data_IF_487871136931
#
_entry.id   IF_487871136931
#
_cell.length_a   1.000
_cell.length_b   1.000
_cell.length_c   1.000
_cell.angle_alpha   90.00
_cell.angle_beta   90.00
_cell.angle_gamma   90.00
#
_symmetry.space_group_name_H-M   'P 1'
#
loop_
_entity.id
_entity.type
_entity.pdbx_description
1 polymer ?
#
# COMPACT_ATOMS: atom_id res chain seq x y z
N UNK A 1 1.90 -47.85 -4.32
CA UNK A 1 2.22 -46.81 -3.54
C UNK A 1 3.57 -45.66 -4.24
N UNK A 2 2.90 -45.26 -5.00
CA UNK A 2 4.33 -43.76 -5.82
C UNK A 2 3.28 -42.83 -5.35
N UNK A 3 4.17 -41.96 -5.24
CA UNK A 3 3.88 -40.04 -5.51
C UNK A 3 2.92 -39.59 -4.38
N UNK A 4 3.55 -39.38 -2.92
CA UNK A 4 3.54 -37.94 -2.47
C UNK A 4 4.72 -36.59 -2.03
N UNK A 5 5.50 -37.37 -2.27
CA UNK A 5 6.77 -36.25 -2.21
C UNK A 5 7.35 -35.70 -3.53
N UNK A 6 6.63 -35.17 -4.32
CA UNK A 6 7.14 -34.02 -5.26
C UNK A 6 6.94 -32.68 -5.14
N UNK A 7 7.91 -31.74 -4.55
CA UNK A 7 8.30 -30.79 -5.13
C UNK A 7 8.80 -30.13 -3.64
N UNK A 8 10.47 -29.25 -3.84
CA UNK A 8 11.11 -28.87 -3.09
C UNK A 8 10.41 -28.44 -1.93
N UNK A 9 10.76 -28.86 -0.46
CA UNK A 9 10.33 -28.02 0.94
C UNK A 9 10.20 -26.54 0.73
N UNK A 10 9.09 -26.42 0.97
CA UNK A 10 8.37 -25.26 1.67
C UNK A 10 9.25 -24.15 2.59
N UNK A 11 9.70 -25.24 3.24
CA UNK A 11 10.62 -24.67 4.50
C UNK A 11 11.99 -24.42 4.09
N UNK A 12 12.36 -24.94 3.14
CA UNK A 12 13.91 -25.24 2.60
C UNK A 12 14.45 -23.68 2.59
N UNK A 13 14.44 -23.42 3.40
CA UNK A 13 15.66 -21.88 3.20
C UNK A 13 16.88 -22.36 4.18
N UNK A 14 18.20 -21.66 2.95
CA UNK A 14 19.22 -21.80 3.80
C UNK A 14 19.30 -20.54 4.56
N UNK A 15 19.46 -20.19 6.07
CA UNK A 15 19.82 -19.24 6.71
C UNK A 15 20.91 -18.98 6.78
N UNK A 16 21.84 -17.35 6.37
CA UNK A 16 23.18 -17.45 6.21
C UNK A 16 22.83 -15.93 7.48
N UNK A 17 23.44 -16.57 8.45
CA UNK A 17 23.31 -15.87 9.55
C UNK A 17 24.32 -14.29 9.44
N UNK A 18 23.88 -13.01 9.00
CA UNK A 18 24.56 -11.96 9.55
C UNK A 18 24.17 -11.12 10.77
N UNK A 19 24.93 -10.74 11.36
CA UNK A 19 25.02 -9.73 12.75
C UNK A 19 23.10 -9.37 12.83
N UNK A 20 22.65 -9.83 14.16
CA UNK A 20 21.53 -9.72 14.81
C UNK A 20 20.66 -8.20 14.34
N UNK A 21 19.72 -8.69 13.21
CA UNK A 21 18.29 -7.94 13.31
C UNK A 21 17.84 -8.21 11.88
N UNK A 22 18.67 -8.61 10.54
CA UNK A 22 18.00 -8.94 9.80
C UNK A 22 17.83 -10.84 9.36
N UNK A 23 16.80 -10.93 9.94
CA UNK A 23 15.89 -12.39 9.50
C UNK A 23 15.31 -12.64 8.06
N UNK A 24 16.43 -12.71 7.31
CA UNK A 24 16.11 -12.29 5.62
C UNK A 24 16.55 -13.52 5.01
N UNK A 25 15.97 -14.45 4.86
CA UNK A 25 16.29 -15.59 3.53
C UNK A 25 16.33 -15.40 2.25
N UNK A 26 17.93 -14.72 2.04
CA UNK A 26 18.53 -14.14 1.08
C UNK A 26 18.51 -15.35 -0.27
N UNK A 27 17.94 -16.64 -0.31
CA UNK A 27 18.28 -18.27 -0.76
C UNK A 27 16.78 -18.67 -0.89
N UNK A 28 15.68 -18.36 -1.86
CA UNK A 28 14.66 -18.58 -2.16
C UNK A 28 14.68 -19.23 -3.66
N UNK A 29 13.81 -20.59 -3.76
CA UNK A 29 13.37 -20.95 -4.70
C UNK A 29 12.41 -20.20 -5.54
N UNK A 30 12.75 -19.97 -6.95
CA UNK A 30 11.80 -19.59 -7.65
C UNK A 30 10.51 -19.93 -7.24
N UNK A 31 9.60 -18.63 -7.12
CA UNK A 31 8.50 -18.62 -7.09
C UNK A 31 7.24 -19.54 -8.46
N UNK A 32 7.37 -21.21 -8.38
CA UNK A 32 6.89 -21.68 -9.46
C UNK A 32 5.49 -22.44 -9.31
N UNK A 33 4.58 -21.58 -8.67
CA UNK A 33 3.23 -22.20 -8.72
C UNK A 33 2.17 -20.68 -9.19
N UNK A 34 0.85 -21.07 -9.19
CA UNK A 34 0.03 -20.47 -9.65
C UNK A 34 -0.40 -18.66 -9.02
N UNK A 35 1.04 -18.17 -8.23
CA UNK A 35 0.73 -16.91 -8.48
C UNK A 35 0.76 -15.82 -9.51
N UNK A 36 0.11 -15.10 -9.85
CA UNK A 36 -0.20 -14.24 -10.69
C UNK A 36 1.58 -13.04 -10.74
N UNK A 37 1.95 -13.22 -9.76
CA UNK A 37 3.42 -12.02 -9.17
C UNK A 37 2.73 -10.91 -9.59
N UNK A 38 1.58 -10.40 -9.35
CA UNK A 38 1.20 -8.64 -9.56
C UNK A 38 0.64 -8.40 -8.17
N UNK A 39 0.96 -7.26 -7.89
CA UNK A 39 0.82 -6.63 -6.49
C UNK A 39 0.14 -5.73 -6.38
N UNK A 40 -0.82 -4.69 -5.95
CA UNK A 40 -0.72 -3.22 -5.63
C UNK A 40 -1.07 -3.10 -4.33
N UNK A 41 -0.76 -1.63 -4.02
CA UNK A 41 -0.64 -1.47 -2.45
C UNK A 41 -1.84 -0.22 -2.54
N UNK A 42 -2.85 -0.78 -1.94
CA UNK A 42 -3.53 0.46 -1.63
C UNK A 42 -4.24 0.71 -0.51
N UNK A 43 -4.26 2.28 0.00
CA UNK A 43 -4.92 3.25 0.65
C UNK A 43 -6.13 2.07 2.12
N UNK A 44 -5.60 2.20 3.19
CA UNK A 44 -6.43 1.18 4.27
C UNK A 44 -8.11 1.55 4.03
N UNK A 45 -8.39 2.60 3.50
CA UNK A 45 -10.06 2.99 3.16
C UNK A 45 -10.79 2.86 1.83
N UNK A 46 -9.75 2.26 0.79
CA UNK A 46 -9.99 1.32 -0.38
C UNK A 46 -10.90 0.58 0.09
N UNK A 47 -10.40 -0.45 0.67
CA UNK A 47 -11.14 -1.88 1.11
C UNK A 47 -11.60 -1.30 2.52
N UNK A 48 -11.73 -0.90 3.25
CA UNK A 48 -12.52 -0.91 4.68
C UNK A 48 -12.55 0.81 5.10
N UNK A 49 -13.98 1.35 4.56
CA UNK A 49 -14.37 2.26 5.14
C UNK A 49 -14.97 2.62 6.16
N UNK A 50 -14.87 1.86 7.19
CA UNK A 50 -14.87 2.09 8.58
C UNK A 50 -13.69 2.77 9.37
N UNK A 51 -12.42 2.75 9.02
CA UNK A 51 -11.71 3.23 9.34
C UNK A 51 -11.77 4.92 9.40
N UNK A 52 -12.76 5.97 8.45
CA UNK A 52 -12.50 6.88 7.84
C UNK A 52 -12.96 7.31 8.98
N UNK A 53 -12.43 8.75 8.99
CA UNK A 53 -13.47 9.49 10.38
C UNK A 53 -14.84 10.22 10.10
N UNK A 54 -15.66 10.52 11.05
CA UNK A 54 -16.99 10.51 11.07
C UNK A 54 -17.25 11.39 9.51
N UNK A 55 -18.45 11.15 9.31
CA UNK A 55 -18.73 11.79 8.08
C UNK A 55 -17.90 11.51 6.77
N UNK A 56 -16.98 10.69 6.39
CA UNK A 56 -16.45 10.77 5.27
C UNK A 56 -16.42 9.31 4.20
N UNK A 57 -17.17 8.46 5.27
CA UNK A 57 -16.96 7.39 4.07
C UNK A 57 -18.30 7.55 3.42
N UNK A 58 -18.17 7.08 2.11
CA UNK A 58 -19.32 7.28 0.80
C UNK A 58 -19.63 5.87 0.77
N UNK A 59 -18.98 4.68 1.26
CA UNK A 59 -19.80 3.21 0.64
C UNK A 59 -20.13 2.54 2.26
N UNK A 60 -20.39 1.20 2.32
CA UNK A 60 -20.70 0.97 3.71
C UNK A 60 -19.58 0.26 3.83
N UNK A 61 -18.52 -0.17 3.22
CA UNK A 61 -17.61 -1.03 3.61
C UNK A 61 -16.46 -0.83 2.51
N UNK A 62 -16.64 -0.65 1.59
CA UNK A 62 -14.93 -0.47 0.42
C UNK A 62 -15.40 0.07 -0.49
N UNK A 63 -14.18 0.70 -1.32
CA UNK A 63 -14.40 1.27 -3.06
C UNK A 63 -15.04 0.49 -3.40
N UNK A 64 -16.13 -0.43 -3.71
CA UNK A 64 -15.89 -2.02 -4.73
C UNK A 64 -15.87 -2.14 -6.18
N UNK A 65 -15.83 -0.94 -6.81
CA UNK A 65 -15.29 -1.18 -8.01
C UNK A 65 -13.71 -1.46 -8.46
N UNK A 66 -12.82 -0.93 -6.87
CA UNK A 66 -11.17 -1.26 -6.90
C UNK A 66 -11.49 -2.61 -6.46
N UNK A 67 -11.41 -3.44 -5.56
CA UNK A 67 -10.93 -4.45 -5.29
C UNK A 67 -11.50 -5.27 -5.96
N UNK A 68 -12.66 -5.07 -6.77
CA UNK A 68 -13.72 -6.60 -7.65
C UNK A 68 -12.41 -6.54 -8.92
N UNK A 69 -12.53 -5.27 -9.58
CA UNK A 69 -11.37 -5.11 -10.72
C UNK A 69 -10.02 -5.33 -10.66
N UNK A 70 -9.24 -5.88 -9.37
CA UNK A 70 -8.05 -5.85 -8.66
C UNK A 70 -8.34 -8.12 -8.66
N UNK A 71 -9.52 -8.63 -8.17
CA UNK A 71 -9.21 -9.71 -8.23
C UNK A 71 -9.74 -10.26 -9.37
N UNK A 72 -10.93 -9.34 -10.31
CA UNK A 72 -10.83 -10.02 -11.63
C UNK A 72 -9.85 -10.22 -12.25
N UNK A 73 -9.24 -9.87 -11.79
CA UNK A 73 -7.77 -9.35 -13.38
C UNK A 73 -6.39 -9.91 -12.32
N UNK A 74 -6.53 -10.86 -11.43
CA UNK A 74 -5.82 -11.62 -10.81
C UNK A 74 -4.71 -10.62 -10.22
N UNK A 75 -4.91 -9.33 -9.89
CA UNK A 75 -3.59 -8.55 -8.89
C UNK A 75 -3.99 -8.82 -7.31
N UNK A 76 -2.92 -9.06 -6.36
CA UNK A 76 -2.47 -9.19 -5.59
C UNK A 76 -3.26 -7.74 -4.74
N UNK A 77 -3.86 -7.96 -3.68
CA UNK A 77 -4.22 -6.22 -2.93
C UNK A 77 -3.33 -6.84 -1.55
N UNK A 78 -2.39 -6.03 -1.72
CA UNK A 78 -0.95 -5.14 -0.58
C UNK A 78 -2.20 -4.07 0.48
N UNK A 79 -2.80 -4.50 1.71
CA UNK A 79 -3.52 -3.42 2.17
C UNK A 79 -2.85 -2.46 2.85
N UNK A 80 -2.71 -1.16 2.84
CA UNK A 80 -1.50 -0.60 4.20
C UNK A 80 -2.27 -0.08 5.18
N UNK A 81 -1.51 0.07 5.96
CA UNK A 81 -2.52 0.38 7.32
C UNK A 81 -3.01 1.89 7.59
N UNK A 82 -4.11 2.66 8.22
CA UNK A 82 -4.53 3.63 7.45
C UNK A 82 -3.52 4.62 8.79
N UNK A 83 -2.73 5.82 8.17
CA UNK A 83 -1.97 6.24 8.71
C UNK A 83 -2.58 7.54 9.84
N UNK A 84 -4.14 7.60 9.62
CA UNK A 84 -4.70 8.54 10.41
C UNK A 84 -5.14 8.02 11.51
N UNK A 85 -6.17 6.40 11.25
CA UNK A 85 -6.12 5.53 12.65
C UNK A 85 -5.09 5.39 13.37
N UNK A 86 -4.14 4.65 12.99
CA UNK A 86 -2.42 4.90 13.67
C UNK A 86 -2.00 6.26 14.73
N UNK A 87 -2.02 7.08 14.43
CA UNK A 87 -1.44 8.56 14.84
C UNK A 87 -3.17 8.85 15.86
N UNK A 88 -4.22 8.95 15.66
CA UNK A 88 -4.79 9.72 16.06
C UNK A 88 -5.55 9.09 16.52
N UNK A 89 -6.39 7.53 16.34
CA UNK A 89 -7.79 7.06 16.64
C UNK A 89 -8.77 6.89 15.47
N UNK A 90 -9.74 6.17 15.56
CA UNK A 90 -10.73 6.03 14.88
C UNK A 90 -11.53 6.97 14.79
N UNK A 91 -11.89 8.02 16.35
CA UNK A 91 -12.97 9.19 16.59
C UNK A 91 -11.86 10.45 16.01
N UNK A 92 -11.21 10.26 15.48
CA UNK A 92 -10.45 11.48 14.97
C UNK A 92 -10.96 12.41 14.81
N UNK A 93 -11.03 14.10 14.74
CA UNK A 93 -11.98 15.40 14.40
C UNK A 93 -10.75 16.46 14.24
N UNK A 94 -11.11 17.50 13.40
CA UNK A 94 -10.40 18.64 13.68
C UNK A 94 -9.34 18.71 12.45
N UNK A 95 -8.54 19.64 12.99
CA UNK A 95 -7.27 19.78 12.05
C UNK A 95 -6.16 18.69 12.00
N UNK A 96 -6.67 17.40 11.08
CA UNK A 96 -6.26 16.23 11.24
C UNK A 96 -4.93 16.27 10.23
N UNK A 97 -4.86 16.95 9.35
CA UNK A 97 -3.22 17.24 9.07
C UNK A 97 -2.07 17.70 9.56
N UNK A 98 -2.61 19.20 10.54
CA UNK A 98 -1.86 19.20 11.39
C UNK A 98 -1.23 18.81 12.55
N UNK A 99 -2.43 17.54 13.29
CA UNK A 99 -2.07 16.53 14.23
C UNK A 99 -1.64 15.56 13.89
N UNK A 100 -1.30 14.92 12.32
CA UNK A 100 -0.54 14.12 12.04
C UNK A 100 0.86 14.98 11.39
N UNK A 101 1.13 16.33 11.56
CA UNK A 101 2.36 17.33 11.29
C UNK A 101 3.11 17.56 12.90
N UNK A 102 2.54 16.63 13.58
CA UNK A 102 3.81 16.70 15.23
C UNK A 102 4.55 16.01 14.68
N UNK A 103 6.24 15.83 15.34
CA UNK A 103 7.27 15.51 15.39
C UNK A 103 7.06 13.95 15.65
N UNK A 104 6.25 13.78 16.85
CA UNK A 104 6.01 12.38 16.82
C UNK A 104 5.27 11.69 15.69
N UNK A 105 4.38 12.44 15.38
CA UNK A 105 3.54 11.49 14.41
C UNK A 105 4.20 11.47 12.73
N UNK A 106 4.60 12.44 12.76
CA UNK A 106 5.79 12.39 11.28
C UNK A 106 6.92 11.11 11.58
N UNK A 107 7.32 11.06 12.27
CA UNK A 107 8.18 9.73 13.32
C UNK A 107 7.18 8.33 12.85
N UNK A 108 6.53 7.91 13.29
CA UNK A 108 5.54 7.11 12.95
C UNK A 108 5.11 6.79 11.91
N UNK A 109 5.00 8.07 10.76
CA UNK A 109 4.23 8.01 9.56
C UNK A 109 5.74 7.70 8.72
N UNK A 110 7.18 8.02 9.00
CA UNK A 110 7.87 7.49 8.41
C UNK A 110 8.04 6.13 8.04
N UNK A 111 8.16 5.84 9.50
CA UNK A 111 8.31 4.21 9.94
C UNK A 111 6.82 3.26 9.01
N UNK A 112 5.96 3.73 8.89
CA UNK A 112 4.59 3.12 8.19
C UNK A 112 5.92 3.28 6.88
N UNK A 113 6.22 4.41 5.95
CA UNK A 113 6.86 4.43 5.17
C UNK A 113 7.44 2.77 4.50
N UNK A 114 8.44 3.26 5.32
CA UNK A 114 9.59 2.22 5.50
C UNK A 114 9.51 0.84 5.44
N UNK A 115 8.15 0.44 6.05
CA UNK A 115 7.49 -0.86 5.67
C UNK A 115 6.62 -1.06 4.70
N UNK A 116 5.98 -0.09 3.95
CA UNK A 116 5.79 -0.22 2.97
C UNK A 116 6.59 -0.34 1.66
N UNK A 117 7.66 0.82 1.78
CA UNK A 117 8.76 0.19 1.21
C UNK A 117 9.51 -0.91 0.72
N UNK A 118 10.02 -1.58 2.03
CA UNK A 118 10.61 -2.62 2.18
C UNK A 118 9.72 -3.82 1.89
N UNK A 119 8.47 -3.97 1.58
CA UNK A 119 7.63 -4.57 1.45
C UNK A 119 7.36 -5.02 -0.14
N UNK A 120 7.30 -3.20 -0.93
CA UNK A 120 7.86 -3.55 -2.63
C UNK A 120 9.07 -3.92 -2.65
N UNK A 121 10.64 -3.96 -1.90
CA UNK A 121 11.60 -4.43 -2.42
C UNK A 121 11.15 -5.78 -2.48
N UNK A 122 10.74 -6.22 -1.29
CA UNK A 122 10.33 -8.19 -1.04
C UNK A 122 9.99 -8.38 -2.30
N UNK A 123 8.88 -8.17 -2.65
CA UNK A 123 7.61 -8.18 -4.19
C UNK A 123 9.20 -7.79 -5.14
N UNK A 124 9.74 -6.91 -5.51
CA UNK A 124 10.20 -6.95 -6.80
C UNK A 124 11.65 -7.55 -6.68
N UNK A 125 12.06 -7.95 -5.49
CA UNK A 125 13.17 -8.67 -5.57
C UNK A 125 12.88 -10.13 -5.99
N UNK A 126 11.76 -10.53 -5.59
CA UNK A 126 11.26 -12.12 -6.18
C UNK A 126 11.08 -11.78 -7.58
N UNK A 127 10.73 -11.06 -8.12
CA UNK A 127 10.44 -11.21 -9.75
C UNK A 127 9.05 -11.09 -9.41
N UNK A 128 8.39 -10.36 -8.70
CA UNK A 128 6.95 -9.92 -8.65
C UNK A 128 6.78 -8.76 -9.06
N UNK A 129 5.54 -8.33 -10.17
CA UNK A 129 5.35 -6.54 -10.67
C UNK A 129 4.69 -5.65 -9.68
N UNK A 130 4.96 -4.90 -8.63
CA UNK A 130 4.16 -3.80 -8.17
C UNK A 130 3.57 -3.31 -9.24
N UNK A 131 2.35 -2.81 -9.04
CA UNK A 131 1.96 -2.29 -10.08
C UNK A 131 1.27 -0.47 -9.94
N UNK A 132 1.41 -0.29 -8.64
CA UNK A 132 1.22 1.06 -8.33
C UNK A 132 1.32 0.90 -6.57
N UNK A 133 1.10 2.26 -5.73
CA UNK A 133 0.54 2.25 -4.88
C UNK A 133 -0.92 3.55 -4.99
N UNK A 134 -1.78 3.06 -4.68
CA UNK A 134 -3.17 3.20 -4.60
C UNK A 134 -3.34 4.55 -3.10
N UNK A 135 -3.32 6.25 -3.23
CA UNK A 135 -3.80 6.94 -2.08
C UNK A 135 -5.23 7.05 -2.43
N UNK A 136 -6.05 7.97 -1.76
CA UNK A 136 -7.09 8.67 -1.32
C UNK A 136 -6.58 9.89 -1.87
N UNK A 137 -7.23 11.08 -2.77
CA UNK A 137 -6.97 11.86 -3.09
C UNK A 137 -8.20 12.87 -1.91
N UNK A 138 -7.54 14.11 -1.62
CA UNK A 138 -8.61 14.47 -0.14
C UNK A 138 -8.65 14.08 0.90
N UNK A 139 -7.86 12.99 1.16
CA UNK A 139 -7.37 12.51 2.72
C UNK A 139 -5.99 13.50 2.94
N UNK A 140 -6.23 13.91 4.59
CA UNK A 140 -4.90 14.64 4.83
C UNK A 140 -3.80 13.65 4.88
N UNK A 141 -3.84 12.48 5.18
CA UNK A 141 -2.93 11.69 5.46
C UNK A 141 -2.10 10.88 3.83
N UNK A 142 -3.22 10.38 3.33
CA UNK A 142 -3.62 9.45 1.57
C UNK A 142 -3.27 10.36 0.70
N UNK A 143 -3.59 11.57 0.72
CA UNK A 143 -3.51 12.30 -0.37
C UNK A 143 -2.48 12.41 -1.31
N UNK A 144 -2.45 12.50 -2.90
CA UNK A 144 -1.66 12.14 -3.71
C UNK A 144 -1.64 13.56 -4.15
N UNK A 145 -2.45 13.68 -5.46
CA UNK A 145 -2.90 14.89 -6.17
C UNK A 145 -3.33 16.36 -5.35
N UNK A 146 -3.69 15.95 -4.25
CA UNK A 146 -4.52 16.76 -3.17
C UNK A 146 -4.83 15.95 -1.49
N UNK A 147 -5.30 17.19 -0.79
CA UNK A 147 -5.23 16.73 0.63
C UNK A 147 -6.28 17.13 1.00
N UNK A 148 -6.91 16.89 2.56
CA UNK A 148 -7.87 17.83 3.17
C UNK A 148 -7.00 18.82 4.01
N UNK A 149 -6.83 20.27 3.95
CA UNK A 149 -6.63 20.95 4.83
C UNK A 149 -7.53 22.39 4.71
N UNK A 150 -8.71 22.46 5.82
CA UNK A 150 -9.59 23.42 5.66
C UNK A 150 -9.96 23.99 4.51
N UNK A 151 -10.35 22.51 4.25
CA UNK A 151 -11.09 22.62 2.64
C UNK A 151 -10.06 21.42 1.67
N UNK A 152 -10.30 21.48 0.26
CA UNK A 152 -9.19 20.63 -0.64
C UNK A 152 -8.42 21.94 -0.92
N UNK A 153 -6.92 21.37 -0.60
CA UNK A 153 -5.50 22.07 -1.09
C UNK A 153 -4.55 20.91 -1.95
N UNK A 154 -4.18 21.54 -3.18
CA UNK A 154 -2.85 20.45 -4.22
C UNK A 154 -1.90 20.41 -3.41
N UNK A 155 -1.42 19.06 -3.59
CA UNK A 155 -0.64 18.34 -2.80
C UNK A 155 -0.73 17.56 -2.45
N UNK A 156 0.55 16.77 -1.47
CA UNK A 156 0.66 15.39 -0.75
C UNK A 156 0.07 15.62 0.48
N UNK A 157 -0.71 14.16 1.08
CA UNK A 157 -0.96 14.24 2.40
C UNK A 157 0.37 13.93 2.73
N UNK A 158 0.10 14.09 4.06
CA UNK A 158 1.28 13.84 5.27
C UNK A 158 2.42 12.52 5.52
N UNK A 159 1.12 11.51 4.99
CA UNK A 159 1.98 10.09 4.61
C UNK A 159 2.42 10.10 3.18
N UNK A 160 1.59 10.77 2.54
CA UNK A 160 2.13 10.26 1.17
C UNK A 160 3.45 11.42 0.79
N UNK A 161 3.73 12.07 1.40
CA UNK A 161 4.70 12.70 1.67
C UNK A 161 5.88 12.12 1.52
N UNK A 162 6.00 11.15 3.26
CA UNK A 162 6.68 10.62 4.13
C UNK A 162 7.17 9.73 2.65
N UNK A 163 6.10 8.68 2.57
CA UNK A 163 5.96 7.45 1.43
C UNK A 163 7.06 7.72 0.28
N UNK A 164 6.66 8.81 -0.37
CA UNK A 164 7.42 9.30 -1.53
C UNK A 164 9.00 9.39 -1.61
N UNK A 165 8.87 10.24 -0.09
CA UNK A 165 10.40 10.73 -0.02
C UNK A 165 11.30 8.98 0.41
N UNK A 166 10.59 8.25 1.40
CA UNK A 166 11.31 6.81 1.02
C UNK A 166 11.61 5.78 -0.09
N UNK A 167 10.45 5.86 -0.71
CA UNK A 167 10.72 5.51 -2.16
C UNK A 167 11.64 6.29 -2.97
N UNK A 168 11.87 7.39 -3.24
CA UNK A 168 12.74 8.04 -3.50
C UNK A 168 14.29 7.77 -3.19
N UNK A 169 14.24 7.44 -1.64
CA UNK A 169 15.79 7.04 -1.10
C UNK A 169 16.07 5.58 -1.75
N UNK A 170 15.40 4.92 -2.05
CA UNK A 170 14.82 3.70 -2.23
C UNK A 170 15.57 3.33 -4.03
N UNK A 171 15.02 4.07 -4.57
CA UNK A 171 15.06 4.29 -5.99
C UNK A 171 14.21 3.64 -6.80
N UNK A 172 12.71 3.55 -6.37
CA UNK A 172 11.96 2.99 -6.38
C UNK A 172 10.99 3.62 -7.70
N UNK A 173 11.08 3.55 -8.76
CA UNK A 173 9.79 4.25 -9.66
C UNK A 173 8.57 3.28 -10.07
N UNK A 174 7.62 3.76 -8.78
CA UNK A 174 6.73 2.96 -8.98
C UNK A 174 5.76 4.02 -8.76
N UNK A 175 4.49 3.87 -9.67
CA UNK A 175 3.44 5.20 -10.06
C UNK A 175 2.77 5.10 -8.43
N UNK A 176 2.32 6.39 -8.04
CA UNK A 176 1.02 6.33 -6.45
C UNK A 176 0.12 7.28 -7.34
N UNK A 177 -0.89 6.84 -7.32
CA UNK A 177 -1.88 7.20 -8.04
C UNK A 177 -3.40 7.44 -6.97
N UNK A 178 -3.78 8.98 -6.82
CA UNK A 178 -4.86 9.15 -6.52
C UNK A 178 -6.26 8.71 -6.83
N UNK A 179 -7.14 7.94 -5.94
CA UNK A 179 -8.47 7.66 -6.08
C UNK A 179 -9.50 8.77 -5.61
N UNK A 180 -10.45 8.64 -6.04
CA UNK A 180 -11.67 9.21 -5.44
C UNK A 180 -12.86 8.31 -5.17
N UNK A 181 -13.56 8.25 -4.32
CA UNK A 181 -14.84 7.22 -4.44
C UNK A 181 -15.89 7.80 -5.40
N UNK A 182 -16.40 8.87 -5.74
CA UNK A 182 -17.37 9.33 -6.92
C UNK A 182 -16.60 9.41 -8.13
N UNK A 183 -15.45 8.65 -8.35
CA UNK A 183 -14.74 8.63 -9.36
C UNK A 183 -13.50 7.36 -9.60
N UNK A 184 -14.30 6.39 -9.62
CA UNK A 184 -13.37 5.10 -8.97
C UNK A 184 -12.84 4.43 -10.84
N UNK A 185 -14.00 5.10 -11.47
CA UNK A 185 -13.21 4.65 -12.62
C UNK A 185 -11.99 4.90 -13.66
N UNK A 186 -11.32 6.86 -13.06
CA UNK A 186 -10.46 7.20 -13.26
C UNK A 186 -9.29 6.20 -12.85
N UNK A 187 -9.16 5.91 -11.60
CA UNK A 187 -8.21 5.13 -11.01
C UNK A 187 -7.83 3.67 -11.78
N UNK A 188 -8.99 3.25 -12.24
CA UNK A 188 -9.25 1.99 -12.80
C UNK A 188 -8.26 1.76 -14.43
N UNK A 189 -9.06 2.84 -14.82
CA UNK A 189 -7.85 3.13 -16.44
C UNK A 189 -6.85 3.57 -16.28
N UNK A 190 -5.80 4.09 -15.23
CA UNK A 190 -4.70 4.51 -14.62
C UNK A 190 -4.30 2.63 -14.84
N UNK A 191 -5.34 1.82 -13.64
CA UNK A 191 -4.39 0.39 -13.24
C UNK A 191 -4.51 -0.34 -14.57
N UNK A 192 -5.89 -0.69 -15.55
CA UNK A 192 -5.67 -1.09 -16.95
C UNK A 192 -4.23 -1.06 -18.00
N UNK A 193 -4.23 0.27 -17.46
CA UNK A 193 -2.69 0.43 -18.79
C UNK A 193 -1.69 0.51 -18.00
N UNK A 194 -1.14 0.24 -16.66
CA UNK A 194 -0.06 -0.67 -16.01
C UNK A 194 -0.53 -2.06 -15.82
N UNK A 195 -1.61 -2.83 -15.77
CA UNK A 195 -1.39 -4.03 -16.06
C UNK A 195 -1.55 -4.76 -17.71
N UNK A 196 -1.50 -4.03 -18.33
CA UNK A 196 -1.26 -4.29 -20.15
C UNK A 196 0.28 -3.70 -20.16
N UNK A 197 1.14 -3.41 -19.58
CA UNK A 197 2.73 -3.21 -19.61
C UNK A 197 3.74 -4.27 -19.27
#
# INVERSE_FOLDING_TARGET
MAAIFGKKSLYGGRFEGKNFDERMIERYPSFDDNRSRKVIFVAHCVINQNARCNGSAETPASIPAIPEFLLNNQIGIAQMPCPELGCLGLGREGLIYDQLSTHGNRRYLRLLAQDVVYQINQYLKHGFKVLAVLGINCSPSCGVDCHAYNGRKPGKGAFTEELTEEMDKAGLDIPVIGVMDSEPDKALEKIKKLNQS
#
